data_IF_880138497793
#
_entry.id   IF_880138497793
#
_cell.length_a   1.000
_cell.length_b   1.000
_cell.length_c   1.000
_cell.angle_alpha   90.00
_cell.angle_beta   90.00
_cell.angle_gamma   90.00
#
_symmetry.space_group_name_H-M   'P 1'
#
loop_
_entity.id
_entity.type
_entity.pdbx_description
1 polymer ?
#
# COMPACT_ATOMS: atom_id res chain seq x y z
N UNK A 1 24.64 11.49 21.65
CA UNK A 1 22.97 11.62 20.89
C UNK A 1 22.50 11.28 21.95
N UNK A 2 21.50 12.05 23.21
CA UNK A 2 21.22 11.97 24.20
C UNK A 2 19.63 11.41 24.33
N UNK A 3 19.33 10.33 24.85
CA UNK A 3 18.06 9.41 24.85
C UNK A 3 16.87 10.20 25.17
N UNK A 4 16.77 11.65 25.55
CA UNK A 4 15.70 12.89 25.46
C UNK A 4 14.75 13.60 24.61
N UNK A 5 15.58 13.08 23.56
CA UNK A 5 15.00 13.51 21.76
C UNK A 5 14.04 12.28 21.43
N UNK A 6 13.53 11.24 21.81
CA UNK A 6 12.69 10.51 22.09
C UNK A 6 11.04 10.81 22.19
N UNK A 7 11.12 11.67 22.95
CA UNK A 7 9.76 12.53 23.50
C UNK A 7 9.08 13.17 22.68
N UNK A 8 9.45 13.69 21.59
CA UNK A 8 8.40 15.02 20.79
C UNK A 8 7.69 14.65 20.14
N UNK A 9 6.54 15.17 19.44
CA UNK A 9 5.73 15.29 18.36
C UNK A 9 6.45 15.27 17.11
N UNK A 10 6.15 14.02 16.38
CA UNK A 10 6.81 14.75 15.10
C UNK A 10 6.36 15.48 14.21
N UNK A 11 5.21 16.49 14.46
CA UNK A 11 4.63 17.54 13.73
C UNK A 11 5.15 18.78 14.82
N UNK A 12 4.84 18.95 15.62
CA UNK A 12 4.80 20.28 16.61
C UNK A 12 6.08 20.50 17.30
N UNK A 13 7.04 19.28 17.46
CA UNK A 13 8.34 18.94 18.06
C UNK A 13 8.17 19.72 19.38
N UNK A 14 6.92 19.61 20.18
CA UNK A 14 6.67 19.52 21.63
C UNK A 14 6.26 18.52 22.24
N UNK A 15 6.68 18.56 23.46
CA UNK A 15 6.55 16.86 24.39
C UNK A 15 4.73 16.73 24.50
N UNK A 16 4.27 16.23 24.15
CA UNK A 16 2.78 15.90 24.40
C UNK A 16 2.73 15.45 25.54
N UNK A 17 2.22 16.18 26.68
CA UNK A 17 1.63 15.99 28.10
C UNK A 17 0.55 15.18 28.11
N UNK A 18 0.08 14.61 27.50
CA UNK A 18 -1.35 13.52 27.37
C UNK A 18 -1.74 13.50 26.37
N UNK A 19 -2.45 12.18 26.11
CA UNK A 19 -2.44 11.40 25.17
C UNK A 19 -1.74 10.94 23.87
N UNK A 20 -0.77 10.98 23.91
CA UNK A 20 0.63 10.32 23.17
C UNK A 20 0.18 8.95 22.67
N UNK A 21 0.01 9.49 21.46
CA UNK A 21 0.27 8.25 20.21
C UNK A 21 1.67 7.69 19.68
N UNK A 22 1.86 6.12 20.25
CA UNK A 22 3.41 5.70 19.37
C UNK A 22 2.91 4.89 18.28
N UNK A 23 3.48 5.48 17.11
CA UNK A 23 2.75 5.59 15.79
C UNK A 23 4.25 5.18 15.04
N UNK A 24 4.04 4.19 13.65
CA UNK A 24 5.53 4.68 12.92
C UNK A 24 6.89 4.78 13.32
N UNK A 25 6.98 4.16 14.46
CA UNK A 25 8.31 4.38 14.93
C UNK A 25 8.30 5.73 15.82
N UNK A 26 7.38 6.53 15.79
CA UNK A 26 7.32 8.17 16.24
C UNK A 26 6.45 8.57 17.00
N UNK A 27 6.34 9.88 17.92
CA UNK A 27 5.28 10.26 19.10
C UNK A 27 4.92 11.05 18.40
N UNK A 28 3.07 11.02 18.88
CA UNK A 28 2.89 12.15 17.84
C UNK A 28 1.22 12.61 18.94
N UNK A 29 1.12 13.40 19.34
CA UNK A 29 0.14 14.50 19.73
C UNK A 29 -1.14 13.61 19.69
N UNK A 30 -2.29 14.01 19.95
CA UNK A 30 -3.32 14.01 19.87
C UNK A 30 -3.95 14.25 18.73
N UNK A 31 -3.81 15.55 18.45
CA UNK A 31 -4.30 16.17 17.56
C UNK A 31 -3.45 15.96 15.95
N UNK A 32 -2.08 15.39 16.33
CA UNK A 32 -1.21 15.53 15.46
C UNK A 32 -1.14 14.06 14.25
N UNK A 33 -1.66 12.69 15.14
CA UNK A 33 -1.93 11.71 14.07
C UNK A 33 -2.86 11.44 13.50
N UNK A 34 -3.17 12.23 12.25
CA UNK A 34 -4.23 12.17 11.33
C UNK A 34 -3.97 11.51 10.23
N UNK A 35 -4.86 11.06 9.41
CA UNK A 35 -4.71 10.17 8.32
C UNK A 35 -4.44 11.62 6.85
N UNK A 36 -3.07 10.90 6.60
CA UNK A 36 -2.24 11.50 5.68
C UNK A 36 -3.32 12.01 4.23
N UNK A 37 -4.53 11.80 3.81
CA UNK A 37 -5.54 11.97 2.61
C UNK A 37 -6.30 12.70 3.11
N UNK A 38 -6.96 12.50 4.47
CA UNK A 38 -8.22 13.02 4.73
C UNK A 38 -8.10 13.99 6.11
N UNK A 39 -6.93 13.95 6.77
CA UNK A 39 -6.75 15.16 8.25
C UNK A 39 -7.61 14.59 9.27
N UNK A 40 -8.39 13.49 9.18
CA UNK A 40 -8.98 12.83 10.08
C UNK A 40 -8.07 12.39 11.42
N UNK A 41 -8.34 12.73 12.46
CA UNK A 41 -7.37 12.32 13.42
C UNK A 41 -7.93 10.61 13.53
N UNK A 42 -6.58 9.88 13.95
CA UNK A 42 -6.46 8.31 13.71
C UNK A 42 -6.27 7.97 15.17
N UNK A 43 -7.51 8.29 15.96
CA UNK A 43 -7.68 7.77 17.67
C UNK A 43 -7.63 6.14 17.97
N UNK A 44 -8.10 5.72 17.05
CA UNK A 44 -8.38 4.03 16.95
C UNK A 44 -7.36 3.23 16.11
N UNK A 45 -8.13 2.72 14.82
CA UNK A 45 -7.62 1.67 14.11
C UNK A 45 -6.80 3.04 12.89
N UNK A 46 -5.51 2.29 12.65
CA UNK A 46 -4.65 3.23 11.51
C UNK A 46 -4.04 2.12 10.63
N UNK A 47 -3.84 1.97 9.02
CA UNK A 47 -2.67 1.46 8.76
C UNK A 47 -1.74 2.16 8.29
N UNK A 48 -0.66 1.85 8.27
CA UNK A 48 0.25 2.42 7.86
C UNK A 48 1.00 2.03 6.36
N UNK A 49 1.21 3.22 5.58
CA UNK A 49 1.63 2.45 3.79
C UNK A 49 2.82 3.73 3.34
N UNK A 50 4.44 3.31 3.41
CA UNK A 50 4.52 4.03 2.50
C UNK A 50 5.43 4.93 3.65
N UNK A 51 5.51 5.21 5.05
CA UNK A 51 5.45 5.56 6.22
C UNK A 51 4.72 6.36 6.80
N UNK A 52 3.71 6.65 5.95
CA UNK A 52 2.76 7.36 6.16
C UNK A 52 1.65 7.00 7.02
N UNK A 53 0.67 7.35 7.69
CA UNK A 53 -0.27 6.83 8.59
C UNK A 53 -2.32 7.15 7.85
N UNK A 54 -2.59 6.23 7.67
CA UNK A 54 -4.45 6.28 7.20
C UNK A 54 -5.46 5.97 7.74
N UNK A 55 -6.39 6.35 7.36
CA UNK A 55 -7.65 5.76 7.62
C UNK A 55 -8.04 4.31 7.02
N UNK A 56 -9.05 3.67 7.49
CA UNK A 56 -8.95 2.42 6.72
C UNK A 56 -9.55 2.80 5.94
N UNK A 57 -10.65 3.90 5.64
CA UNK A 57 -11.28 4.29 4.20
C UNK A 57 -10.27 4.60 3.37
N UNK A 58 -9.54 5.78 3.75
CA UNK A 58 -8.46 6.18 2.80
C UNK A 58 -7.40 5.09 2.48
N UNK A 59 -6.90 4.69 3.73
CA UNK A 59 -5.77 3.10 3.22
C UNK A 59 -6.49 2.21 1.89
N UNK A 60 -8.05 1.61 1.56
CA UNK A 60 -8.44 1.21 0.97
C UNK A 60 -8.03 1.83 -0.66
N UNK A 61 -8.39 3.27 -0.72
CA UNK A 61 -8.27 3.62 -2.22
C UNK A 61 -6.55 4.13 -2.60
N UNK A 62 -5.99 4.10 -1.72
CA UNK A 62 -4.34 4.18 -1.74
C UNK A 62 -3.69 3.29 -2.02
N UNK A 63 -3.99 2.04 -1.75
CA UNK A 63 -3.46 0.95 -2.04
C UNK A 63 -3.58 0.39 -4.03
N UNK A 64 -2.29 0.33 -4.35
CA UNK A 64 -2.19 -0.49 -5.76
C UNK A 64 -3.46 -1.24 -6.13
N UNK A 65 -4.11 -1.04 -7.26
CA UNK A 65 -4.79 -1.90 -7.73
C UNK A 65 -4.82 -2.61 -8.71
N UNK A 66 -5.34 -3.88 -8.57
CA UNK A 66 -5.23 -5.54 -9.38
C UNK A 66 -5.45 -4.85 -10.75
N UNK A 67 -4.79 -4.47 -11.66
CA UNK A 67 -5.36 -4.78 -13.12
C UNK A 67 -6.57 -5.51 -14.18
N UNK A 68 -6.43 -6.84 -13.44
CA UNK A 68 -7.07 -8.01 -13.56
C UNK A 68 -8.58 -7.42 -13.30
N UNK A 69 -8.71 -7.49 -11.75
CA UNK A 69 -10.06 -7.47 -10.98
C UNK A 69 -10.30 -6.40 -10.21
N UNK A 70 -9.46 -5.35 -9.97
CA UNK A 70 -10.17 -3.58 -9.57
C UNK A 70 -9.80 -3.18 -8.19
N UNK A 71 -9.53 -4.70 -7.93
CA UNK A 71 -9.71 -4.54 -6.14
C UNK A 71 -7.90 -4.50 -5.79
N UNK A 72 -8.27 -3.83 -4.35
CA UNK A 72 -6.96 -2.93 -3.75
C UNK A 72 -5.99 -4.90 -3.52
N UNK A 73 -4.55 -4.22 -3.49
CA UNK A 73 -3.55 -5.03 -3.34
C UNK A 73 -3.28 -4.75 -1.89
N UNK A 74 -3.62 -5.71 -0.69
CA UNK A 74 -3.20 -5.65 0.61
C UNK A 74 -1.83 -5.77 0.92
N UNK A 75 -1.21 -5.18 1.71
CA UNK A 75 -0.13 -5.19 2.33
C UNK A 75 0.12 -6.32 2.87
N UNK A 76 1.00 -6.93 2.68
CA UNK A 76 1.53 -8.39 3.37
C UNK A 76 1.02 -9.56 2.17
N UNK A 77 0.09 -9.39 1.29
CA UNK A 77 0.10 -10.34 0.21
C UNK A 77 0.90 -10.17 -1.15
N UNK A 78 1.72 -11.40 -1.41
CA UNK A 78 2.08 -11.48 -2.35
C UNK A 78 1.49 -11.31 -4.03
N UNK A 79 1.95 -10.38 -4.78
CA UNK A 79 1.37 -9.71 -6.17
C UNK A 79 3.01 -9.89 -6.65
N UNK A 80 2.64 -10.01 -8.55
CA UNK A 80 2.80 -10.03 -9.16
C UNK A 80 3.24 -8.48 -9.86
N UNK A 81 4.50 -8.28 -9.90
CA UNK A 81 4.88 -6.46 -10.68
C UNK A 81 5.17 -6.87 -12.11
N UNK A 82 4.82 -6.01 -13.08
CA UNK A 82 5.34 -5.91 -14.31
C UNK A 82 5.32 -4.66 -14.91
N UNK A 83 6.38 -4.20 -15.78
CA UNK A 83 6.98 -3.40 -16.04
C UNK A 83 6.65 -2.05 -15.33
N UNK A 84 7.78 -2.22 -14.33
CA UNK A 84 7.96 -1.67 -13.02
C UNK A 84 7.24 -1.60 -11.68
N UNK A 85 5.35 -0.95 -12.55
CA UNK A 85 4.32 -0.51 -11.76
C UNK A 85 3.15 -1.12 -11.37
N UNK A 86 2.91 -2.29 -12.74
CA UNK A 86 1.58 -2.66 -12.71
C UNK A 86 1.49 -3.90 -11.96
N UNK A 87 0.62 -4.00 -11.18
CA UNK A 87 0.24 -5.00 -9.86
C UNK A 87 -0.77 -5.96 -10.05
N UNK A 88 -0.92 -7.27 -10.25
CA UNK A 88 -1.93 -8.51 -9.94
C UNK A 88 -1.19 -8.96 -8.72
N UNK A 89 -2.44 -9.38 -7.98
CA UNK A 89 -3.10 -10.84 -7.38
C UNK A 89 -1.63 -11.75 -8.13
N UNK A 90 -1.26 -12.87 -7.14
CA UNK A 90 -0.96 -14.26 -8.08
C UNK A 90 -2.15 -14.83 -8.15
N UNK A 91 -3.39 -15.04 -8.01
CA UNK A 91 -4.06 -15.59 -8.91
C UNK A 91 -4.82 -14.83 -10.20
N UNK A 92 -4.60 -13.66 -9.86
CA UNK A 92 -4.94 -12.96 -10.93
C UNK A 92 -4.04 -12.43 -12.43
N UNK A 93 -2.42 -13.00 -12.18
CA UNK A 93 -1.81 -13.16 -12.92
C UNK A 93 -1.99 -14.37 -14.19
N UNK A 94 -3.07 -14.37 -14.71
CA UNK A 94 -3.97 -14.85 -15.80
C UNK A 94 -3.71 -15.28 -17.47
N UNK A 95 -3.57 -15.86 -18.42
CA UNK A 95 -3.32 -15.54 -19.48
C UNK A 95 -4.89 -15.22 -20.11
N UNK A 96 -5.35 -14.19 -20.28
CA UNK A 96 -6.60 -13.85 -20.81
C UNK A 96 -7.35 -14.81 -21.81
N UNK A 97 -6.40 -15.42 -23.00
CA UNK A 97 -6.49 -16.21 -23.83
C UNK A 97 -7.24 -18.05 -23.27
N UNK A 98 -6.12 -18.32 -22.45
CA UNK A 98 -6.11 -19.60 -22.01
C UNK A 98 -6.37 -20.28 -20.83
N UNK A 99 -6.30 -18.96 -19.70
CA UNK A 99 -6.91 -19.13 -17.91
C UNK A 99 -5.67 -19.73 -17.61
N UNK A 100 -4.71 -20.13 -18.10
CA UNK A 100 -3.24 -20.65 -17.25
C UNK A 100 -2.85 -19.17 -16.85
N UNK A 101 -1.60 -19.41 -16.07
CA UNK A 101 -0.88 -19.01 -14.84
C UNK A 101 0.35 -18.48 -15.74
N UNK A 102 0.60 -16.69 -15.84
CA UNK A 102 1.70 -16.40 -16.59
C UNK A 102 2.78 -16.28 -15.74
N UNK A 103 4.25 -16.65 -16.62
CA UNK A 103 5.42 -16.55 -15.86
C UNK A 103 5.78 -15.15 -15.87
N UNK A 104 5.87 -13.94 -15.03
CA UNK A 104 6.58 -12.82 -14.63
C UNK A 104 7.39 -12.70 -15.74
N UNK A 105 8.13 -13.51 -15.74
CA UNK A 105 9.33 -13.30 -16.71
C UNK A 105 9.35 -13.32 -18.43
N UNK A 106 7.80 -13.91 -18.78
CA UNK A 106 8.22 -14.32 -19.64
C UNK A 106 6.44 -14.01 -20.18
N UNK A 107 6.12 -12.58 -20.54
CA UNK A 107 4.28 -12.51 -20.51
C UNK A 107 4.58 -11.82 -21.54
N UNK A 108 3.57 -11.41 -22.42
CA UNK A 108 3.32 -10.22 -23.63
C UNK A 108 1.59 -9.70 -22.98
N UNK A 109 1.93 -8.24 -23.30
CA UNK A 109 0.22 -7.24 -23.38
C UNK A 109 -0.32 -7.20 -24.14
N UNK A 110 -1.69 -7.23 -24.52
CA UNK A 110 -2.25 -6.93 -25.89
C UNK A 110 -3.26 -6.49 -25.08
N UNK A 111 -3.76 -4.72 -25.85
CA UNK A 111 -4.95 -4.39 -25.51
C UNK A 111 -5.38 -3.88 -23.92
N UNK A 112 -4.18 -3.98 -22.76
CA UNK A 112 -4.03 -4.03 -21.33
C UNK A 112 -4.28 -5.76 -20.87
N UNK A 113 -4.73 -6.67 -21.49
CA UNK A 113 -5.28 -8.08 -21.53
C UNK A 113 -3.53 -8.91 -21.43
N UNK A 114 -3.63 -9.44 -20.16
CA UNK A 114 -2.16 -10.23 -20.12
C UNK A 114 -2.26 -11.41 -20.81
N UNK A 115 -1.19 -11.97 -21.44
CA UNK A 115 -0.84 -13.04 -22.47
C UNK A 115 0.33 -13.81 -21.91
N UNK A 116 -0.45 -14.89 -22.01
CA UNK A 116 1.21 -16.32 -21.77
C UNK A 116 1.75 -15.79 -23.23
N UNK A 117 3.87 -16.08 -22.67
CA UNK A 117 3.90 -15.82 -23.98
C UNK A 117 3.75 -16.76 -25.54
N UNK A 118 3.09 -18.20 -25.16
CA UNK A 118 2.67 -18.96 -26.36
C UNK A 118 1.08 -18.56 -26.91
N UNK A 119 0.76 -17.89 -25.91
CA UNK A 119 -0.67 -16.96 -26.40
C UNK A 119 -0.07 -15.47 -27.12
N UNK A 120 0.86 -14.89 -26.99
CA UNK A 120 1.15 -13.67 -27.37
C UNK A 120 2.33 -13.82 -28.87
N UNK A 121 2.62 -15.35 -28.87
CA UNK A 121 3.60 -15.18 -30.02
C UNK A 121 2.82 -15.90 -31.41
N UNK A 122 1.21 -16.67 -31.06
CA UNK A 122 -0.02 -16.81 -31.80
C UNK A 122 -1.17 -15.73 -32.44
#
# INVERSE_FOLDING_TARGET
>A
MSAADRMICSVCCQRPSTNVKCALGRLWCQNHFCCNTCNIALVQDYHSFREKAYCPTCFGKILPKCKSCGKPLREGKEYREANGEIYWHMECFICSKCNKPVDVSKFGMNNDKLLCAECAQK
#
